data_IF_816777527468
#
_entry.id   IF_816777527468
#
_cell.length_a   1.000
_cell.length_b   1.000
_cell.length_c   1.000
_cell.angle_alpha   90.00
_cell.angle_beta   90.00
_cell.angle_gamma   90.00
#
_symmetry.space_group_name_H-M   'P 1'
#
loop_
_entity.id
_entity.type
_entity.pdbx_description
1 polymer ?
#
# COMPACT_ATOMS: atom_id res chain seq x y z
N UNK A 1 1.03 -4.59 -25.90
CA UNK A 1 0.40 -3.71 -25.85
C UNK A 1 -1.15 -4.31 -24.90
N UNK A 2 -0.63 -4.98 -23.56
CA UNK A 2 -1.16 -5.52 -22.20
C UNK A 2 -1.99 -4.23 -21.89
N UNK A 3 -3.60 -4.46 -21.46
CA UNK A 3 -4.06 -3.89 -20.77
C UNK A 3 -4.03 -4.31 -19.33
N UNK A 4 -3.93 -3.17 -18.66
CA UNK A 4 -3.92 -3.46 -16.93
C UNK A 4 -4.89 -3.78 -16.35
N UNK A 5 -4.72 -5.27 -14.99
CA UNK A 5 -6.25 -5.47 -14.95
C UNK A 5 -7.13 -4.62 -14.29
N UNK A 6 -7.26 -3.44 -14.29
CA UNK A 6 -7.80 -2.42 -14.09
C UNK A 6 -8.80 -2.32 -15.72
N UNK A 7 -8.23 -2.31 -16.25
CA UNK A 7 -9.02 -2.55 -17.72
C UNK A 7 -9.56 -3.59 -18.22
N UNK A 8 -9.01 -4.66 -17.83
CA UNK A 8 -9.24 -6.23 -17.93
C UNK A 8 -10.68 -6.30 -16.51
N UNK A 9 -10.61 -6.05 -15.67
CA UNK A 9 -11.77 -5.80 -14.84
C UNK A 9 -12.77 -5.20 -15.02
N UNK A 10 -12.67 -4.06 -15.76
CA UNK A 10 -13.67 -2.98 -16.28
C UNK A 10 -13.89 -3.40 -17.71
N UNK A 11 -13.20 -3.85 -18.54
CA UNK A 11 -13.32 -4.72 -19.58
C UNK A 11 -14.54 -5.92 -19.30
N UNK A 12 -14.19 -6.60 -18.68
CA UNK A 12 -14.87 -7.53 -17.69
C UNK A 12 -16.68 -7.15 -17.32
N UNK A 13 -16.54 -6.21 -16.62
CA UNK A 13 -17.83 -5.48 -15.59
C UNK A 13 -18.61 -4.90 -16.93
N UNK A 14 -17.69 -4.06 -17.77
CA UNK A 14 -18.11 -3.36 -19.09
C UNK A 14 -18.58 -4.56 -20.53
N UNK A 15 -18.28 -5.61 -20.45
CA UNK A 15 -18.37 -7.09 -21.20
C UNK A 15 -19.73 -7.41 -20.17
N UNK A 16 -19.60 -7.88 -19.30
CA UNK A 16 -20.98 -7.92 -18.08
C UNK A 16 -22.16 -7.41 -18.20
N UNK A 17 -21.62 -6.06 -18.24
CA UNK A 17 -22.66 -4.76 -18.61
C UNK A 17 -23.35 -4.68 -20.10
N UNK A 18 -22.71 -5.09 -20.72
CA UNK A 18 -22.75 -5.09 -22.46
C UNK A 18 -23.74 -6.55 -22.71
N UNK A 19 -23.30 -7.45 -22.44
CA UNK A 19 -24.14 -9.17 -21.73
C UNK A 19 -25.45 -8.70 -21.60
N UNK A 20 -25.71 -7.84 -20.83
CA UNK A 20 -27.42 -7.21 -19.84
C UNK A 20 -28.23 -6.59 -20.75
N UNK A 21 -28.06 -6.26 -22.08
CA UNK A 21 -28.38 -5.77 -22.82
C UNK A 21 -29.04 -7.00 -23.64
N UNK A 22 -28.31 -8.33 -23.72
CA UNK A 22 -28.52 -9.29 -25.31
C UNK A 22 -29.29 -10.33 -24.54
N UNK A 23 -29.06 -10.60 -23.47
CA UNK A 23 -29.07 -12.41 -22.77
C UNK A 23 -30.47 -11.88 -21.90
N UNK A 24 -31.12 -12.75 -21.71
CA UNK A 24 -32.04 -13.30 -20.59
C UNK A 24 -32.24 -14.59 -20.36
N UNK A 25 -31.24 -15.05 -20.51
CA UNK A 25 -30.98 -17.09 -20.91
C UNK A 25 -29.80 -17.83 -20.12
N UNK A 26 -28.89 -16.65 -19.37
CA UNK A 26 -27.96 -17.53 -18.98
C UNK A 26 -28.01 -17.51 -17.13
N UNK A 27 -29.06 -18.11 -16.67
CA UNK A 27 -29.02 -18.21 -15.24
C UNK A 27 -28.31 -18.65 -14.16
N UNK A 28 -26.58 -18.35 -14.61
CA UNK A 28 -25.58 -18.18 -13.71
C UNK A 28 -24.89 -17.44 -13.21
N UNK A 29 -25.16 -15.95 -13.64
CA UNK A 29 -24.65 -14.52 -13.48
C UNK A 29 -25.25 -14.73 -12.03
N UNK A 30 -25.89 -14.36 -11.43
CA UNK A 30 -26.31 -14.43 -10.13
C UNK A 30 -25.95 -15.20 -9.07
N UNK A 31 -25.57 -16.39 -9.54
CA UNK A 31 -24.98 -17.13 -8.55
C UNK A 31 -23.27 -16.60 -8.67
N UNK A 32 -22.56 -16.57 -9.42
CA UNK A 32 -21.40 -15.83 -9.35
C UNK A 32 -21.78 -14.57 -8.29
N UNK A 33 -22.64 -13.83 -8.93
CA UNK A 33 -22.16 -12.45 -7.71
C UNK A 33 -22.70 -13.44 -6.42
N UNK A 34 -23.49 -13.90 -6.01
CA UNK A 34 -23.81 -14.55 -4.79
C UNK A 34 -22.43 -15.36 -4.14
N UNK A 35 -22.13 -15.94 -5.03
CA UNK A 35 -20.65 -16.69 -4.49
C UNK A 35 -19.58 -15.95 -4.07
N UNK A 36 -19.23 -14.56 -5.16
CA UNK A 36 -18.06 -13.62 -4.94
C UNK A 36 -18.91 -12.97 -3.59
N UNK A 37 -20.30 -12.93 -3.00
CA UNK A 37 -20.27 -11.82 -1.91
C UNK A 37 -20.11 -13.31 -1.00
N UNK A 38 -20.42 -14.30 -1.07
CA UNK A 38 -20.35 -15.58 0.05
C UNK A 38 -18.60 -15.79 0.31
N UNK A 39 -17.54 -15.29 -0.76
CA UNK A 39 -16.81 -15.45 -0.80
C UNK A 39 -15.68 -14.24 0.52
N UNK A 40 -15.90 -13.05 -0.16
CA UNK A 40 -15.57 -11.86 0.44
C UNK A 40 -15.82 -12.16 1.71
N UNK A 41 -17.05 -11.96 2.19
CA UNK A 41 -17.52 -12.59 3.75
C UNK A 41 -16.87 -13.84 4.60
N UNK A 42 -15.93 -14.23 3.92
CA UNK A 42 -15.23 -15.95 4.48
C UNK A 42 -16.22 -16.94 4.20
N UNK A 43 -17.60 -16.76 4.10
CA UNK A 43 -18.60 -17.89 3.83
C UNK A 43 -18.23 -18.73 2.44
N UNK A 44 -17.05 -19.32 2.86
CA UNK A 44 -16.63 -20.15 1.54
C UNK A 44 -17.07 -21.37 1.77
N UNK A 45 -18.13 -22.18 2.43
CA UNK A 45 -18.62 -23.33 1.93
C UNK A 45 -20.08 -22.96 1.01
N UNK A 46 -20.96 -21.93 1.08
CA UNK A 46 -21.78 -21.34 0.54
C UNK A 46 -21.16 -20.93 -1.15
N UNK A 47 -20.08 -19.95 -0.42
CA UNK A 47 -19.17 -19.71 -2.05
C UNK A 47 -19.08 -20.56 -2.69
N UNK A 48 -18.32 -22.16 -2.60
CA UNK A 48 -17.87 -23.54 -2.76
C UNK A 48 -19.38 -23.94 -3.70
N UNK A 49 -20.35 -23.77 -3.34
CA UNK A 49 -21.28 -24.19 -3.55
C UNK A 49 -22.22 -23.46 -4.98
N UNK A 50 -22.06 -22.08 -4.96
CA UNK A 50 -22.64 -21.27 -5.59
C UNK A 50 -21.72 -21.41 -6.81
N UNK A 51 -20.09 -21.09 -6.57
CA UNK A 51 -19.74 -21.40 -7.66
C UNK A 51 -19.54 -22.87 -8.36
N UNK A 52 -19.75 -23.56 -7.65
CA UNK A 52 -19.98 -25.35 -8.38
C UNK A 52 -20.98 -25.40 -9.51
N UNK A 53 -22.50 -24.37 -8.33
CA UNK A 53 -23.79 -24.25 -9.39
C UNK A 53 -23.40 -23.45 -10.93
N UNK A 54 -22.99 -22.19 -10.67
CA UNK A 54 -22.78 -21.38 -11.82
C UNK A 54 -21.90 -22.17 -12.96
N UNK A 55 -20.61 -22.61 -12.33
CA UNK A 55 -19.89 -24.18 -13.04
C UNK A 55 -20.39 -24.91 -14.05
N UNK A 56 -21.81 -25.25 -13.59
CA UNK A 56 -22.74 -26.93 -14.14
C UNK A 56 -23.62 -25.98 -15.04
N UNK A 57 -23.92 -24.44 -14.74
CA UNK A 57 -24.89 -23.49 -16.17
C UNK A 57 -24.34 -23.13 -16.71
N UNK A 58 -22.72 -22.85 -16.89
CA UNK A 58 -21.95 -21.99 -17.68
C UNK A 58 -21.39 -22.95 -18.85
N UNK A 59 -22.34 -22.09 -20.25
CA UNK A 59 -21.18 -22.95 -21.12
C UNK A 59 -20.01 -22.19 -21.88
N UNK A 60 -19.70 -21.45 -21.65
CA UNK A 60 -18.99 -20.63 -21.93
C UNK A 60 -17.55 -21.40 -21.32
N UNK A 61 -16.28 -21.80 -22.46
CA UNK A 61 -15.21 -22.17 -21.65
C UNK A 61 -14.26 -21.37 -21.19
N UNK A 62 -14.08 -20.21 -21.52
CA UNK A 62 -13.48 -18.89 -20.87
C UNK A 62 -13.96 -18.71 -19.64
N UNK A 63 -15.20 -18.34 -19.54
CA UNK A 63 -15.93 -18.07 -18.70
C UNK A 63 -15.95 -19.07 -17.55
N UNK A 64 -16.05 -20.32 -17.45
CA UNK A 64 -15.64 -21.80 -17.12
C UNK A 64 -14.91 -21.55 -16.46
N UNK A 65 -13.30 -21.41 -17.14
CA UNK A 65 -12.04 -21.49 -16.84
C UNK A 65 -11.86 -20.15 -15.63
N UNK A 66 -12.49 -19.29 -15.40
CA UNK A 66 -12.16 -18.23 -14.39
C UNK A 66 -13.48 -18.20 -13.28
N UNK A 67 -14.18 -19.35 -13.73
CA UNK A 67 -15.19 -20.01 -12.69
C UNK A 67 -14.23 -20.88 -11.89
N UNK A 68 -14.07 -22.01 -12.63
CA UNK A 68 -12.85 -22.90 -11.62
C UNK A 68 -11.92 -22.46 -10.62
N UNK A 69 -11.23 -21.12 -10.91
CA UNK A 69 -10.39 -20.46 -10.42
C UNK A 69 -10.69 -19.62 -9.40
N UNK A 70 -11.77 -19.13 -9.40
CA UNK A 70 -12.81 -18.63 -7.85
C UNK A 70 -13.12 -19.85 -7.08
N UNK A 71 -13.49 -20.91 -7.90
CA UNK A 71 -14.07 -21.88 -7.28
C UNK A 71 -12.77 -22.45 -6.20
N UNK A 72 -11.46 -22.46 -6.72
CA UNK A 72 -10.22 -22.73 -6.16
C UNK A 72 -9.73 -22.46 -5.04
N UNK A 73 -9.85 -21.04 -5.00
CA UNK A 73 -9.35 -20.27 -4.31
C UNK A 73 -10.14 -20.24 -2.90
N UNK A 74 -11.90 -20.56 -3.26
CA UNK A 74 -12.70 -20.45 -2.19
C UNK A 74 -12.88 -21.78 -1.32
N UNK A 75 -12.16 -23.18 -2.44
CA UNK A 75 -12.07 -24.41 -1.53
C UNK A 75 -10.47 -24.19 -0.59
N UNK A 76 -9.58 -23.53 -1.08
CA UNK A 76 -8.43 -23.24 -0.39
C UNK A 76 -8.95 -22.49 1.00
N UNK A 77 -9.62 -21.44 0.44
CA UNK A 77 -10.06 -20.70 2.34
C UNK A 77 -11.10 -21.62 2.69
N UNK A 78 -11.61 -22.29 2.34
CA UNK A 78 -12.48 -23.45 3.51
C UNK A 78 -11.44 -24.71 4.01
N UNK A 79 -10.74 -24.60 3.09
CA UNK A 79 -9.56 -25.78 3.82
C UNK A 79 -8.44 -25.23 5.17
N UNK A 80 -8.20 -23.70 4.78
CA UNK A 80 -7.39 -23.02 5.72
C UNK A 80 -8.57 -22.21 7.10
N UNK A 81 -9.57 -22.06 6.56
CA UNK A 81 -10.58 -21.81 7.60
C UNK A 81 -10.69 -22.77 8.72
N UNK A 82 -9.88 -23.58 9.03
CA UNK A 82 -10.31 -24.73 9.90
C UNK A 82 -9.79 -24.44 11.64
N UNK A 83 -8.67 -23.49 10.76
CA UNK A 83 -7.28 -22.78 12.29
C UNK A 83 -6.99 -21.80 11.84
N UNK A 84 -6.95 -21.05 13.19
CA UNK A 84 -6.75 -19.64 12.48
C UNK A 84 -5.52 -18.99 13.70
N UNK A 85 -4.48 -18.22 13.25
CA UNK A 85 -3.39 -17.92 14.11
C UNK A 85 -4.55 -16.28 14.62
N UNK A 86 -4.07 -16.01 15.79
CA UNK A 86 -5.16 -14.97 16.97
C UNK A 86 -3.70 -13.89 17.05
N UNK A 87 -3.34 -13.60 16.27
CA UNK A 87 -2.05 -12.39 16.32
C UNK A 87 -2.72 -11.13 16.94
N UNK A 88 -1.94 -10.52 18.19
CA UNK A 88 -2.37 -9.40 18.68
C UNK A 88 -1.98 -7.95 18.00
N UNK A 89 -2.81 -7.52 17.52
CA UNK A 89 -3.07 -6.56 16.69
C UNK A 89 -2.69 -5.18 17.73
N UNK A 90 -1.95 -4.19 17.06
CA UNK A 90 -1.13 -3.02 18.20
C UNK A 90 -1.25 -2.06 17.43
N UNK A 91 -1.97 -1.93 16.06
CA UNK A 91 -2.38 -1.28 15.76
C UNK A 91 -2.67 -1.03 13.88
N UNK A 92 -3.55 -0.19 13.54
CA UNK A 92 -3.83 -0.46 11.59
C UNK A 92 -3.60 1.16 10.93
N UNK A 93 -3.48 1.56 9.98
CA UNK A 93 -3.22 2.83 9.31
C UNK A 93 -3.36 2.49 7.61
N UNK A 94 -4.41 3.02 7.38
CA UNK A 94 -4.53 3.05 5.79
C UNK A 94 -3.81 4.09 5.45
N UNK A 95 -2.93 3.94 4.15
CA UNK A 95 -2.68 4.62 3.10
C UNK A 95 -3.00 4.42 1.80
N UNK A 96 -2.10 5.48 0.51
CA UNK A 96 -2.35 5.40 -0.37
C UNK A 96 -1.52 4.22 -1.11
N UNK A 97 -2.04 3.79 -2.14
CA UNK A 97 -1.37 1.88 -2.41
C UNK A 97 0.22 2.39 -3.30
N UNK A 98 -0.24 3.89 -3.91
CA UNK A 98 0.73 4.38 -4.78
C UNK A 98 2.18 4.28 -3.99
N UNK A 99 2.20 5.06 -2.68
CA UNK A 99 3.74 4.94 -1.77
C UNK A 99 3.54 4.72 -0.23
N UNK A 100 2.54 3.41 -0.32
CA UNK A 100 2.29 3.25 1.26
C UNK A 100 3.85 2.49 1.90
N UNK A 101 4.22 1.66 0.52
CA UNK A 101 5.90 0.82 0.90
C UNK A 101 7.00 1.70 1.12
N UNK A 102 6.99 2.92 1.04
CA UNK A 102 8.14 3.78 1.70
C UNK A 102 8.11 4.01 2.53
N UNK A 103 7.13 3.97 3.84
CA UNK A 103 6.67 3.90 5.09
C UNK A 103 7.00 3.24 6.00
N UNK A 104 7.50 1.66 5.47
CA UNK A 104 7.99 0.42 6.05
C UNK A 104 9.06 0.95 6.98
N UNK A 105 9.35 0.54 8.27
CA UNK A 105 10.40 0.61 8.92
C UNK A 105 11.45 0.16 8.52
N UNK A 106 12.39 0.33 7.38
CA UNK A 106 13.54 -0.61 7.31
C UNK A 106 14.57 0.67 6.86
N UNK A 107 15.72 0.02 7.02
CA UNK A 107 17.18 0.69 7.23
C UNK A 107 16.94 1.19 5.50
N UNK A 108 17.34 2.45 5.80
CA UNK A 108 17.20 3.52 4.25
C UNK A 108 17.99 2.82 3.09
N UNK A 109 19.01 1.65 3.39
CA UNK A 109 19.92 1.01 2.42
C UNK A 109 19.15 -0.20 1.88
N UNK A 110 17.99 -0.97 3.06
CA UNK A 110 17.58 -2.26 2.47
C UNK A 110 16.72 -2.02 1.04
N UNK A 111 16.13 -0.79 0.59
CA UNK A 111 15.11 -0.84 -0.30
C UNK A 111 15.94 0.07 -1.36
N UNK A 112 16.12 -0.29 -2.69
CA UNK A 112 15.90 0.65 -3.60
C UNK A 112 15.12 0.30 -4.76
N UNK A 113 14.79 1.44 -5.57
CA UNK A 113 13.63 1.60 -6.37
C UNK A 113 14.12 1.54 -7.41
N UNK A 114 13.59 0.41 -8.65
CA UNK A 114 14.14 0.21 -10.26
C UNK A 114 13.89 1.78 -10.49
N UNK A 115 14.56 1.88 -11.95
CA UNK A 115 15.45 0.83 -12.18
C UNK A 115 16.77 1.29 -12.28
N UNK A 116 17.63 -0.81 -11.81
CA UNK A 116 18.66 -0.59 -11.42
C UNK A 116 19.61 -1.46 -12.28
N UNK A 117 20.72 -1.58 -12.31
CA UNK A 117 21.59 -2.73 -12.97
C UNK A 117 20.66 -4.10 -12.64
N UNK A 118 20.10 -4.31 -11.71
CA UNK A 118 19.06 -5.69 -11.72
C UNK A 118 17.77 -5.97 -11.89
N UNK A 119 17.24 -4.45 -11.95
CA UNK A 119 15.77 -4.30 -12.67
C UNK A 119 15.60 -3.24 -13.44
N UNK A 120 15.15 -3.79 -14.47
CA UNK A 120 14.88 -2.40 -15.65
C UNK A 120 13.14 -2.38 -15.30
N UNK A 121 12.38 -3.13 -14.91
CA UNK A 121 10.97 -2.37 -15.53
C UNK A 121 10.43 -1.50 -14.71
N UNK A 122 11.16 -0.36 -14.09
CA UNK A 122 10.49 1.32 -14.38
C UNK A 122 9.42 1.87 -13.55
N UNK A 123 9.97 1.00 -12.35
CA UNK A 123 9.48 1.88 -11.01
C UNK A 123 7.95 1.62 -10.60
N UNK A 124 7.17 1.45 -11.19
CA UNK A 124 6.31 0.70 -10.21
C UNK A 124 6.93 0.14 -8.43
N UNK A 125 5.54 0.26 -7.67
CA UNK A 125 5.73 -0.44 -6.05
C UNK A 125 6.48 -1.56 -5.98
N UNK A 126 5.72 -2.60 -7.01
CA UNK A 126 6.36 -4.20 -7.01
C UNK A 126 8.06 -4.17 -7.34
N UNK A 127 8.38 -3.06 -8.51
CA UNK A 127 9.77 -3.39 -8.44
C UNK A 127 10.79 -2.66 -7.74
N UNK A 128 10.35 -2.83 -6.53
CA UNK A 128 11.60 -2.72 -5.49
C UNK A 128 12.65 -3.38 -5.16
N UNK A 129 13.91 -3.43 -5.23
CA UNK A 129 14.90 -4.28 -4.97
C UNK A 129 14.98 -3.85 -3.32
N UNK A 130 15.03 -5.53 -2.96
CA UNK A 130 15.43 -5.46 -1.74
C UNK A 130 16.86 -6.22 -1.28
N UNK A 131 17.40 -5.34 -0.25
CA UNK A 131 18.72 -5.95 -0.04
C UNK A 131 18.57 -5.72 1.75
N UNK A 132 18.82 -7.64 2.00
CA UNK A 132 18.62 -7.89 3.57
C UNK A 132 19.69 -7.10 4.24
N UNK A 133 19.16 -7.02 5.46
CA UNK A 133 20.38 -6.06 6.48
C UNK A 133 21.81 -7.38 6.73
N UNK A 134 22.47 -7.01 6.62
CA UNK A 134 24.24 -7.76 6.70
C UNK A 134 24.27 -8.94 6.11
N UNK A 135 23.23 -9.02 4.55
CA UNK A 135 23.54 -9.90 3.37
C UNK A 135 24.54 -9.43 2.47
N UNK A 136 24.80 -10.41 1.73
CA UNK A 136 25.42 -10.20 0.50
C UNK A 136 24.44 -10.45 -1.03
N UNK A 137 22.87 -10.69 -0.41
CA UNK A 137 21.88 -11.03 -1.38
C UNK A 137 21.06 -9.76 -1.78
N UNK A 138 20.76 -9.88 -2.97
CA UNK A 138 19.63 -8.57 -3.60
C UNK A 138 18.19 -9.95 -3.88
N UNK A 139 16.78 -9.40 -3.84
CA UNK A 139 16.21 -9.87 -4.17
C UNK A 139 15.27 -8.71 -4.62
N UNK A 140 14.61 -9.30 -5.57
CA UNK A 140 13.46 -8.39 -6.46
C UNK A 140 12.38 -8.81 -6.79
N UNK A 141 11.32 -8.80 -7.92
CA UNK A 141 10.76 -9.00 -8.58
C UNK A 141 10.77 -8.36 -9.82
N UNK A 142 10.62 -9.38 -11.36
CA UNK A 142 10.80 -8.62 -12.34
C UNK A 142 9.72 -9.50 -13.26
N UNK A 143 9.31 -8.88 -14.78
CA UNK A 143 8.71 -9.78 -15.46
C UNK A 143 9.31 -10.24 -16.23
N UNK A 144 8.72 -12.12 -16.48
CA UNK A 144 9.57 -12.87 -17.39
C UNK A 144 8.58 -12.32 -18.91
N UNK A 145 9.11 -13.04 -20.15
CA UNK A 145 8.93 -13.18 -21.27
C UNK A 145 7.25 -12.82 -21.91
N UNK A 146 6.93 -13.43 -20.94
CA UNK A 146 5.38 -13.67 -20.34
C UNK A 146 4.51 -12.43 -19.91
N UNK A 147 5.30 -11.40 -19.21
CA UNK A 147 5.06 -10.74 -18.73
C UNK A 147 5.13 -10.83 -17.39
N UNK A 148 4.79 -12.40 -16.64
CA UNK A 148 4.21 -12.68 -15.50
C UNK A 148 5.85 -11.92 -14.62
N UNK A 149 5.48 -11.39 -13.25
CA UNK A 149 6.25 -11.57 -12.74
C UNK A 149 6.67 -12.23 -11.40
N UNK A 150 8.39 -12.59 -11.42
CA UNK A 150 8.68 -13.72 -10.69
C UNK A 150 9.68 -13.06 -9.80
N UNK A 151 10.00 -13.72 -9.06
CA UNK A 151 11.32 -13.65 -7.88
C UNK A 151 12.35 -14.09 -8.38
N UNK A 152 13.45 -13.11 -8.29
CA UNK A 152 14.79 -13.20 -8.56
C UNK A 152 15.46 -12.64 -7.32
N UNK A 153 16.65 -13.29 -7.34
CA UNK A 153 17.78 -13.13 -6.46
C UNK A 153 18.89 -13.02 -6.99
N UNK A 154 20.09 -12.35 -6.76
CA UNK A 154 21.85 -12.20 -7.52
C UNK A 154 22.48 -12.06 -5.73
N UNK A 155 23.43 -12.86 -5.87
CA UNK A 155 24.73 -12.86 -5.33
C UNK A 155 25.70 -11.99 -5.33
N UNK A 156 25.70 -10.66 -3.91
CA UNK A 156 27.60 -10.05 -3.96
C UNK A 156 28.59 -10.85 -4.26
N UNK A 157 29.35 -10.72 -5.15
CA UNK A 157 31.23 -11.38 -5.05
C UNK A 157 31.77 -10.68 -4.99
N UNK A 158 31.65 -9.48 -4.51
CA UNK A 158 32.77 -8.87 -4.12
C UNK A 158 33.10 -7.62 -4.93
N UNK A 159 33.46 -8.01 -6.58
CA UNK A 159 33.73 -7.02 -7.35
C UNK A 159 32.36 -7.20 -8.25
N UNK A 160 31.84 -7.96 -8.55
CA UNK A 160 30.17 -8.08 -9.34
C UNK A 160 29.14 -8.61 -8.42
N UNK A 161 27.70 -8.40 -9.04
CA UNK A 161 26.68 -9.87 -8.70
C UNK A 161 26.95 -10.85 -9.65
N UNK A 162 26.46 -12.05 -9.08
CA UNK A 162 25.92 -13.09 -9.75
C UNK A 162 25.12 -12.74 -10.76
N UNK A 163 24.89 -13.56 -11.67
CA UNK A 163 23.63 -13.59 -12.87
C UNK A 163 22.56 -13.74 -11.85
N UNK A 164 21.28 -12.90 -12.48
CA UNK A 164 20.20 -13.38 -11.46
C UNK A 164 19.68 -14.88 -11.76
N UNK A 165 18.97 -14.65 -10.48
CA UNK A 165 18.65 -16.41 -10.13
C UNK A 165 17.28 -16.28 -10.10
N UNK A 166 16.28 -16.83 -10.78
CA UNK A 166 15.02 -17.05 -10.83
C UNK A 166 14.87 -17.99 -10.07
N UNK A 167 13.67 -17.95 -8.51
CA UNK A 167 13.01 -18.79 -7.65
C UNK A 167 12.40 -19.68 -8.50
N UNK A 168 12.66 -20.95 -7.96
CA UNK A 168 11.90 -22.71 -8.46
C UNK A 168 10.64 -22.50 -8.08
N UNK A 169 10.10 -21.79 -6.89
CA UNK A 169 8.89 -21.84 -6.79
C UNK A 169 7.85 -20.94 -7.54
N UNK A 170 7.96 -20.14 -8.82
CA UNK A 170 7.32 -19.29 -9.46
C UNK A 170 6.08 -19.91 -10.19
N UNK A 171 5.31 -18.83 -9.78
CA UNK A 171 3.46 -19.72 -10.62
C UNK A 171 3.10 -19.52 -12.04
N UNK A 172 2.41 -19.52 -12.38
CA UNK A 172 1.46 -18.68 -13.55
C UNK A 172 1.10 -17.36 -13.72
N UNK A 173 1.03 -16.69 -12.13
CA UNK A 173 1.08 -15.48 -12.26
C UNK A 173 2.25 -14.52 -11.09
N UNK A 174 1.52 -13.31 -10.60
CA UNK A 174 2.41 -12.44 -10.34
C UNK A 174 3.46 -12.58 -8.95
N UNK A 175 4.23 -13.01 -8.44
CA UNK A 175 5.11 -12.90 -7.56
C UNK A 175 5.98 -11.26 -7.13
N UNK A 176 5.28 -10.80 -5.89
CA UNK A 176 6.15 -9.45 -5.94
C UNK A 176 6.33 -9.28 -4.36
N UNK A 177 7.19 -8.39 -4.05
CA UNK A 177 7.76 -8.45 -2.69
C UNK A 177 8.68 -9.16 -1.58
N UNK A 178 9.10 -9.51 -2.85
CA UNK A 178 9.88 -10.45 -1.78
C UNK A 178 11.15 -10.07 -0.07
N UNK A 179 10.87 -10.22 0.85
CA UNK A 179 11.66 -10.26 1.94
C UNK A 179 11.95 -11.01 2.83
N UNK A 180 13.09 -11.04 3.23
CA UNK A 180 14.22 -11.70 4.22
C UNK A 180 13.91 -11.21 5.70
N UNK A 181 12.89 -11.69 6.53
CA UNK A 181 13.22 -11.81 7.70
C UNK A 181 13.06 -13.04 8.82
N UNK A 182 14.30 -13.30 9.82
CA UNK A 182 14.52 -14.10 10.73
C UNK A 182 14.74 -15.30 10.04
N UNK A 183 15.41 -15.49 9.33
CA UNK A 183 15.79 -17.24 7.78
C UNK A 183 14.47 -17.09 7.29
N UNK A 184 13.64 -16.55 7.07
CA UNK A 184 12.39 -16.84 6.17
C UNK A 184 12.39 -16.27 5.15
N UNK A 185 12.14 -16.32 3.95
CA UNK A 185 11.99 -15.72 2.60
C UNK A 185 10.30 -15.44 2.72
N UNK A 186 10.00 -14.07 2.73
CA UNK A 186 8.27 -13.91 2.32
C UNK A 186 7.77 -13.51 1.28
N UNK A 187 7.16 -13.40 0.59
CA UNK A 187 6.58 -12.91 -0.64
C UNK A 187 5.26 -12.99 -0.41
N UNK A 188 4.82 -12.28 -1.43
CA UNK A 188 3.16 -12.34 -2.38
C UNK A 188 3.11 -12.93 -3.69
N UNK A 189 2.02 -14.03 -3.54
CA UNK A 189 1.77 -14.47 -4.64
C UNK A 189 0.11 -14.69 -5.58
N UNK A 190 -0.13 -14.19 -6.51
CA UNK A 190 -1.45 -14.41 -7.07
C UNK A 190 -1.89 -16.08 -7.67
N UNK A 191 -0.49 -16.61 -7.95
CA UNK A 191 -0.52 -18.30 -8.71
C UNK A 191 -0.60 -19.09 -7.82
N UNK A 192 -0.37 -19.51 -6.75
CA UNK A 192 -0.15 -20.19 -5.55
C UNK A 192 -1.19 -20.81 -5.47
N UNK A 193 -1.32 -21.64 -4.29
CA UNK A 193 -2.27 -22.04 -3.63
C UNK A 193 -2.96 -20.92 -2.72
N UNK A 194 -3.74 -19.90 -2.68
CA UNK A 194 -4.23 -18.59 -1.99
C UNK A 194 -5.91 -18.95 -1.62
N UNK A 195 -6.31 -17.89 -1.50
CA UNK A 195 -7.82 -16.95 -0.83
C UNK A 195 -7.89 -16.29 -1.93
N UNK A 196 -7.48 -14.93 -1.75
CA UNK A 196 -7.59 -13.75 -2.02
C UNK A 196 -6.97 -13.53 -4.06
N UNK A 197 -6.13 -12.46 -3.93
CA UNK A 197 -5.70 -11.72 -4.92
C UNK A 197 -4.17 -12.24 -4.70
N UNK A 198 -3.31 -11.21 -4.20
CA UNK A 198 -2.18 -11.73 -3.58
C UNK A 198 -2.43 -11.86 -2.24
N UNK A 199 -2.03 -13.33 -1.86
CA UNK A 199 -1.56 -14.01 -0.83
C UNK A 199 -0.17 -13.98 0.04
N UNK A 200 0.21 -13.85 1.39
CA UNK A 200 1.25 -13.69 1.80
C UNK A 200 1.59 -15.35 1.74
N UNK A 201 3.44 -15.51 1.02
CA UNK A 201 3.85 -16.99 1.60
C UNK A 201 5.10 -16.67 2.32
N UNK A 202 5.59 -17.61 3.04
CA UNK A 202 7.17 -17.75 3.20
C UNK A 202 8.00 -19.19 2.81
N UNK A 203 8.76 -18.99 2.67
CA UNK A 203 9.73 -20.31 2.64
C UNK A 203 11.03 -19.98 3.80
N UNK A 204 11.24 -21.52 4.09
CA UNK A 204 12.25 -21.58 4.99
C UNK A 204 13.52 -22.10 4.60
N UNK A 205 14.84 -21.91 4.99
CA UNK A 205 15.99 -22.59 4.54
C UNK A 205 15.96 -23.52 4.77
N UNK A 206 16.56 -24.71 3.76
CA UNK A 206 16.82 -25.59 4.27
C UNK A 206 18.61 -26.36 4.48
N UNK A 207 19.01 -27.21 5.32
CA UNK A 207 19.81 -27.35 5.42
C UNK A 207 21.02 -27.36 4.54
N UNK A 208 20.97 -27.18 3.22
CA UNK A 208 21.80 -27.34 2.12
C UNK A 208 21.81 -25.43 1.82
N UNK A 209 20.57 -24.63 2.85
CA UNK A 209 21.31 -23.52 2.22
C UNK A 209 20.29 -22.62 1.08
N UNK A 210 19.56 -23.86 0.74
CA UNK A 210 18.52 -23.41 -0.38
C UNK A 210 16.93 -22.57 0.00
N UNK A 211 16.10 -22.35 -0.17
CA UNK A 211 14.72 -22.15 -0.06
C UNK A 211 13.89 -22.98 -0.50
N UNK A 212 12.97 -23.27 0.67
CA UNK A 212 12.61 -24.22 0.55
C UNK A 212 10.75 -24.10 -0.09
N UNK A 213 9.96 -25.02 -0.11
CA UNK A 213 8.89 -24.84 -0.22
C UNK A 213 8.07 -23.86 0.24
N UNK A 214 6.99 -22.70 -0.91
CA UNK A 214 6.35 -21.89 0.02
C UNK A 214 5.19 -22.45 0.60
N UNK A 215 5.35 -21.74 1.53
CA UNK A 215 3.84 -22.25 3.41
C UNK A 215 2.92 -20.88 2.69
N UNK A 216 1.40 -21.36 2.72
CA UNK A 216 0.59 -19.92 2.83
C UNK A 216 0.75 -19.24 4.15
N UNK A 217 0.62 -17.96 4.87
CA UNK A 217 0.67 -18.19 6.17
C UNK A 217 -0.99 -18.01 7.01
N UNK A 218 -1.46 -18.32 6.10
CA UNK A 218 -3.04 -18.48 6.36
C UNK A 218 -3.85 -17.52 6.88
N UNK A 219 -5.49 -17.48 7.62
CA UNK A 219 -6.21 -16.75 8.08
C UNK A 219 -4.93 -16.11 9.38
N UNK A 220 -5.33 -14.58 10.30
CA UNK A 220 -5.60 -14.05 9.38
C UNK A 220 -4.75 -13.24 8.78
N UNK A 221 -3.50 -13.50 8.19
CA UNK A 221 -2.75 -13.02 7.35
C UNK A 221 -2.88 -13.35 6.05
N UNK A 222 -3.60 -14.12 5.17
CA UNK A 222 -4.33 -13.92 4.31
C UNK A 222 -5.96 -13.52 4.46
N UNK A 223 -6.49 -13.17 2.91
CA UNK A 223 -7.94 -12.83 2.85
C UNK A 223 -8.48 -13.20 1.75
N UNK A 224 -9.87 -12.34 1.45
CA UNK A 224 -10.54 -12.68 0.14
C UNK A 224 -9.63 -11.16 -1.07
N UNK A 225 -9.39 -10.41 0.00
CA UNK A 225 -8.45 -9.60 -0.71
C UNK A 225 -7.35 -9.52 -0.89
N UNK A 226 -5.94 -8.69 -1.53
CA UNK A 226 -4.58 -8.42 -1.55
C UNK A 226 -4.17 -8.27 -0.46
N UNK A 227 -3.19 -8.80 0.15
CA UNK A 227 -2.55 -9.33 1.66
C UNK A 227 -0.70 -9.39 0.75
N UNK A 228 -0.11 -8.26 0.99
CA UNK A 228 1.17 -8.18 0.85
C UNK A 228 2.24 -7.36 1.72
N UNK A 229 3.75 -7.59 1.58
CA UNK A 229 4.38 -7.34 1.84
C UNK A 229 4.89 -7.42 3.39
N UNK A 230 5.08 -8.51 3.67
CA UNK A 230 5.43 -9.06 5.56
C UNK A 230 6.79 -8.40 5.40
N UNK A 231 7.16 -7.67 6.82
CA UNK A 231 8.24 -7.37 7.56
C UNK A 231 8.09 -7.92 8.81
N UNK A 232 9.46 -7.90 9.61
CA UNK A 232 9.35 -7.66 10.73
C UNK A 232 10.25 -5.92 11.06
N UNK A 233 9.49 -5.66 12.43
CA UNK A 233 10.14 -4.21 12.96
C UNK A 233 11.71 -4.30 13.19
N UNK A 234 12.69 -3.00 13.03
CA UNK A 234 13.82 -3.52 12.89
C UNK A 234 14.25 -3.72 14.51
N UNK A 235 13.57 -3.62 15.58
CA UNK A 235 13.95 -3.95 16.94
C UNK A 235 12.61 -5.29 17.32
N UNK A 236 12.22 -5.86 15.76
CA UNK A 236 12.27 -7.35 16.46
C UNK A 236 10.92 -7.90 16.79
N UNK A 237 9.99 -6.84 17.43
CA UNK A 237 9.51 -6.53 18.85
C UNK A 237 7.58 -7.19 17.37
N UNK A 238 7.49 -6.22 16.15
CA UNK A 238 6.50 -6.31 15.78
C UNK A 238 6.42 -6.75 14.31
N UNK A 239 5.55 -7.63 13.71
CA UNK A 239 5.34 -8.13 12.60
C UNK A 239 4.42 -6.62 11.60
N UNK A 240 4.83 -6.15 10.76
CA UNK A 240 3.93 -5.44 10.14
C UNK A 240 3.42 -6.19 8.42
N UNK A 241 2.29 -6.31 7.76
CA UNK A 241 2.01 -6.35 6.81
C UNK A 241 0.83 -5.71 5.63
N UNK A 242 0.51 -4.96 4.93
CA UNK A 242 -0.42 -4.75 4.29
C UNK A 242 -1.58 -5.53 3.46
N UNK A 243 -2.83 -4.95 3.36
CA UNK A 243 -3.85 -5.63 2.90
C UNK A 243 -4.67 -4.54 2.47
N UNK A 244 -5.86 -4.86 1.30
CA UNK A 244 -6.72 -3.89 0.78
C UNK A 244 -7.71 -4.47 1.45
N UNK A 245 -7.58 -5.32 2.27
CA UNK A 245 -9.14 -5.52 2.70
C UNK A 245 -9.97 -4.17 3.46
N UNK A 246 -11.30 -4.50 3.13
CA UNK A 246 -12.27 -3.13 3.82
C UNK A 246 -11.45 -1.96 3.51
N UNK A 247 -10.48 -1.62 2.21
CA UNK A 247 -10.20 -0.75 1.58
C UNK A 247 -10.70 -0.25 0.41
N UNK A 248 -10.72 1.09 -0.08
CA UNK A 248 -10.87 1.94 -1.04
C UNK A 248 -10.21 1.24 -2.42
N UNK A 249 -10.26 0.93 -4.02
CA UNK A 249 -9.52 0.62 -4.64
C UNK A 249 -7.62 1.51 -4.51
N UNK A 250 -7.76 2.19 -4.14
CA UNK A 250 -6.20 3.50 -4.23
C UNK A 250 -5.54 3.20 -3.15
N UNK A 251 -6.43 2.36 -1.84
CA UNK A 251 -6.11 2.59 -0.85
C UNK A 251 -5.44 1.31 -0.05
N UNK A 252 -4.70 0.74 0.80
CA UNK A 252 -4.30 -0.15 1.53
C UNK A 252 -4.23 0.35 3.20
N UNK A 253 -4.57 -0.72 3.76
CA UNK A 253 -4.06 -0.78 5.17
C UNK A 253 -2.67 -1.49 5.74
N UNK A 254 -2.33 -0.88 6.44
CA UNK A 254 -0.90 -1.55 7.19
C UNK A 254 -1.52 -1.83 8.28
N UNK A 255 -1.13 -3.04 8.66
CA UNK A 255 -1.30 -4.02 10.12
C UNK A 255 0.02 -3.72 11.08
N UNK A 256 -0.27 -3.51 12.17
CA UNK A 256 1.08 -3.67 13.13
C UNK A 256 0.56 -5.06 13.95
N UNK A 257 1.23 -6.12 14.27
CA UNK A 257 1.19 -6.92 14.87
C UNK A 257 2.31 -6.89 16.10
N UNK A 258 1.89 -7.61 16.94
CA UNK A 258 2.69 -8.10 17.92
C UNK A 258 3.69 -9.72 17.60
N UNK A 259 5.30 -9.91 17.79
CA UNK A 259 5.48 -10.82 17.37
C UNK A 259 5.70 -11.99 17.82
N UNK A 260 5.06 -12.85 17.39
CA UNK A 260 5.00 -14.08 18.30
C UNK A 260 6.39 -15.20 17.83
N UNK A 261 6.81 -15.16 18.53
CA UNK A 261 8.17 -16.39 18.05
C UNK A 261 7.55 -17.40 17.24
N UNK A 262 6.57 -18.53 17.86
CA UNK A 262 5.69 -19.48 17.71
C UNK A 262 4.05 -19.01 17.74
N UNK A 263 3.92 -18.84 16.66
CA UNK A 263 2.01 -18.33 16.68
C UNK A 263 1.68 -19.61 16.77
N UNK A 264 0.29 -20.01 17.69
CA UNK A 264 -0.33 -21.14 17.73
C UNK A 264 -1.65 -20.74 16.63
N UNK A 265 -2.28 -21.66 15.93
CA UNK A 265 -3.53 -21.57 15.37
C UNK A 265 -4.38 -22.49 16.30
N UNK A 266 -5.60 -22.09 16.62
CA UNK A 266 -6.76 -22.27 17.04
C UNK A 266 -7.68 -22.52 16.86
N UNK A 267 -8.76 -23.75 17.03
CA UNK A 267 -9.90 -24.42 16.03
C UNK A 267 -10.82 -22.75 15.40
N UNK A 268 -11.65 -22.84 14.76
CA UNK A 268 -12.41 -21.98 14.26
C UNK A 268 -13.61 -22.62 14.19
N UNK A 269 -14.58 -22.41 15.24
CA UNK A 269 -16.39 -22.76 14.97
C UNK A 269 -17.41 -22.27 14.10
N UNK A 270 -17.09 -20.84 13.70
CA UNK A 270 -18.16 -20.28 12.95
C UNK A 270 -17.60 -19.28 12.02
N UNK A 271 -18.52 -18.89 10.96
CA UNK A 271 -17.89 -17.89 9.74
C UNK A 271 -17.87 -16.58 10.42
N UNK A 272 -18.71 -16.29 11.82
CA UNK A 272 -18.51 -15.61 12.46
C UNK A 272 -17.53 -15.22 13.19
N UNK A 273 -16.80 -16.08 13.83
CA UNK A 273 -15.20 -16.11 14.86
C UNK A 273 -14.53 -16.13 13.69
N UNK A 274 -14.77 -16.57 12.41
CA UNK A 274 -13.19 -16.54 11.08
C UNK A 274 -13.32 -14.41 10.83
N UNK A 275 -14.86 -14.21 10.38
CA UNK A 275 -14.55 -12.29 10.29
C UNK A 275 -13.95 -11.90 11.24
N UNK A 276 -14.40 -12.24 12.19
CA UNK A 276 -13.99 -11.09 13.63
C UNK A 276 -12.31 -11.19 13.91
N UNK A 277 -11.87 -12.55 13.71
CA UNK A 277 -10.49 -12.83 13.50
C UNK A 277 -9.90 -11.81 12.49
N UNK A 278 -10.51 -12.23 11.35
CA UNK A 278 -9.67 -11.39 10.09
C UNK A 278 -9.78 -10.13 9.71
N UNK A 279 -10.58 -9.63 10.79
CA UNK A 279 -11.09 -7.94 10.61
C UNK A 279 -9.62 -7.61 11.43
N UNK A 280 -8.80 -8.16 12.18
CA UNK A 280 -7.77 -7.60 12.32
C UNK A 280 -7.59 -6.14 13.57
N UNK A 281 -9.09 -6.09 14.07
CA UNK A 281 -9.14 -4.96 14.87
C UNK A 281 -7.88 -4.67 16.14
N UNK A 282 -7.73 -3.96 16.36
CA UNK A 282 -6.52 -3.15 17.56
C UNK A 282 -7.38 -3.31 18.53
N UNK A 283 -6.49 -4.24 19.68
CA UNK A 283 -7.08 -4.57 21.17
C UNK A 283 -6.99 -2.74 21.61
N UNK A 284 -8.25 -2.64 21.91
CA UNK A 284 -8.28 -1.10 22.89
C UNK A 284 -7.58 -0.85 24.18
N UNK A 285 -7.00 -2.23 24.68
CA UNK A 285 -6.47 -1.96 26.27
C UNK A 285 -5.00 -1.58 25.99
N UNK A 286 -3.98 -1.20 24.85
CA UNK A 286 -3.49 -0.34 24.55
C UNK A 286 -3.07 0.74 25.43
N UNK A 287 -2.35 0.90 26.94
CA UNK A 287 -3.15 1.34 28.30
C UNK A 287 -2.98 2.94 27.15
N UNK A 288 -4.40 3.20 27.57
CA UNK A 288 -5.14 4.69 27.81
C UNK A 288 -4.27 5.07 28.62
N UNK A 289 -2.92 5.76 28.38
CA UNK A 289 -2.36 6.49 29.45
C UNK A 289 -3.34 7.61 29.83
N UNK A 290 -3.46 7.22 31.20
CA UNK A 290 -5.08 7.90 32.10
C UNK A 290 -4.58 9.34 31.56
N UNK A 291 -5.01 9.53 30.51
CA UNK A 291 -4.88 10.95 30.40
C UNK A 291 -6.15 11.79 31.26
N UNK A 292 -6.15 10.97 32.89
CA UNK A 292 -7.48 11.63 33.83
C UNK A 292 -6.87 12.56 34.42
N UNK A 293 -5.16 12.54 34.41
CA UNK A 293 -4.73 13.64 35.43
C UNK A 293 -3.86 14.44 34.38
N UNK A 294 -4.15 15.09 33.27
CA UNK A 294 -3.84 15.96 32.54
C UNK A 294 -5.00 16.42 31.95
N UNK A 295 -5.97 16.78 32.42
CA UNK A 295 -6.95 18.01 32.17
C UNK A 295 -7.26 18.40 33.59
N UNK A 296 -5.87 19.02 34.29
CA UNK A 296 -5.37 20.12 34.83
C UNK A 296 -4.00 20.62 34.92
N UNK A 297 -3.27 20.48 33.33
CA UNK A 297 -2.39 21.42 33.26
C UNK A 297 -2.58 21.87 32.30
N UNK A 298 -2.64 23.30 31.78
CA UNK A 298 -3.17 24.22 31.06
C UNK A 298 -1.78 23.54 29.89
N UNK A 299 -2.84 24.40 29.04
CA UNK A 299 -1.82 24.61 27.46
C UNK A 299 -0.33 24.37 26.39
N UNK A 300 0.09 23.21 26.75
CA UNK A 300 1.43 22.55 26.37
C UNK A 300 0.78 21.46 25.52
N UNK A 301 0.69 21.56 23.92
CA UNK A 301 0.55 20.38 23.56
C UNK A 301 1.72 19.21 23.23
N UNK A 302 0.85 18.12 23.32
CA UNK A 302 1.47 17.19 23.52
C UNK A 302 3.19 16.85 22.65
N UNK A 303 4.12 16.79 22.73
CA UNK A 303 5.67 16.95 22.12
C UNK A 303 5.25 16.02 20.92
N UNK A 304 4.49 14.81 20.76
CA UNK A 304 4.46 14.13 19.70
C UNK A 304 3.57 14.84 18.60
N UNK A 305 2.28 15.20 19.04
CA UNK A 305 0.79 16.35 18.27
C UNK A 305 1.62 17.53 17.68
N UNK A 306 2.72 18.08 18.61
CA UNK A 306 3.36 19.05 17.62
C UNK A 306 4.30 18.93 16.86
N UNK A 307 4.88 17.93 16.82
CA UNK A 307 5.97 16.95 15.92
C UNK A 307 5.33 16.88 14.54
N UNK A 308 4.19 16.72 14.66
CA UNK A 308 3.09 15.86 13.37
C UNK A 308 2.87 16.62 13.37
N UNK A 309 2.15 18.46 13.29
CA UNK A 309 1.62 19.11 13.07
C UNK A 309 2.69 20.29 12.00
N UNK A 310 4.09 20.36 12.77
CA UNK A 310 5.28 20.36 12.12
C UNK A 310 4.98 20.02 10.68
N UNK A 311 5.43 18.86 11.04
CA UNK A 311 5.40 18.22 9.46
C UNK A 311 4.54 18.44 8.31
N UNK A 312 3.20 17.70 8.95
CA UNK A 312 1.73 18.08 8.26
C UNK A 312 1.70 20.07 7.70
N UNK A 313 2.07 20.21 8.20
CA UNK A 313 2.05 21.88 7.85
C UNK A 313 3.16 22.14 6.94
N UNK A 314 4.45 21.67 6.67
CA UNK A 314 5.60 21.87 5.94
C UNK A 314 4.82 21.26 4.58
N UNK A 315 4.40 20.02 4.74
CA UNK A 315 3.57 18.86 3.73
C UNK A 315 2.27 20.06 3.14
N UNK A 316 1.84 20.57 3.55
CA UNK A 316 0.71 21.63 3.10
C UNK A 316 1.56 22.81 2.08
N UNK A 317 2.16 23.36 2.81
CA UNK A 317 2.81 24.52 2.60
C UNK A 317 3.34 24.52 0.70
N UNK A 318 4.37 23.00 1.07
CA UNK A 318 4.76 22.69 -0.56
C UNK A 318 3.92 22.53 -1.42
N UNK A 319 2.22 21.94 -0.95
CA UNK A 319 1.51 21.77 -1.83
C UNK A 319 0.83 22.78 -2.45
N UNK A 320 0.86 23.56 -1.72
CA UNK A 320 -0.24 25.28 -1.76
C UNK A 320 0.72 25.99 -3.13
N UNK A 321 2.25 25.85 -2.26
CA UNK A 321 3.10 26.40 -3.35
C UNK A 321 3.42 25.87 -4.54
N UNK A 322 3.35 24.81 -4.99
CA UNK A 322 3.25 23.94 -6.27
C UNK A 322 1.84 24.53 -7.14
N UNK A 323 0.80 23.99 -6.30
CA UNK A 323 -0.57 24.57 -6.81
C UNK A 323 -1.05 25.75 -7.43
N UNK A 324 -0.25 26.68 -6.35
CA UNK A 324 0.36 28.24 -7.11
C UNK A 324 0.71 28.62 -7.82
N UNK A 325 2.03 27.82 -8.38
CA UNK A 325 3.00 27.98 -9.22
C UNK A 325 2.22 27.66 -10.27
N UNK A 326 1.67 25.90 -10.45
CA UNK A 326 0.86 25.42 -11.59
C UNK A 326 -0.36 26.79 -12.10
N UNK A 327 -1.06 26.84 -11.39
CA UNK A 327 -2.03 27.95 -11.59
C UNK A 327 -1.09 29.33 -12.59
N UNK A 328 -0.47 29.69 -11.97
CA UNK A 328 0.71 31.16 -12.55
C UNK A 328 1.12 30.16 -14.16
N UNK A 329 1.39 29.34 -14.06
CA UNK A 329 1.89 29.16 -15.32
C UNK A 329 0.68 28.26 -16.57
N UNK A 330 0.10 27.66 -15.75
CA UNK A 330 -1.32 28.19 -16.48
C UNK A 330 -2.17 29.17 -16.94
N UNK A 331 -2.17 29.80 -16.25
CA UNK A 331 -2.60 31.67 -16.76
C UNK A 331 -1.62 32.20 -17.92
N UNK A 332 0.04 32.22 -17.52
CA UNK A 332 1.08 32.94 -18.12
C UNK A 332 1.38 31.74 -19.40
N UNK A 333 0.44 30.65 -20.11
CA UNK A 333 0.94 29.77 -20.90
C UNK A 333 -0.59 30.01 -21.99
N UNK A 334 -1.78 30.36 -20.97
CA UNK A 334 -2.80 31.00 -21.60
C UNK A 334 -2.65 32.30 -22.93
N UNK A 335 -2.13 33.79 -21.75
CA UNK A 335 -1.66 34.55 -22.34
C UNK A 335 -0.50 34.35 -23.25
N UNK A 336 0.57 33.64 -23.08
CA UNK A 336 1.45 33.36 -24.53
C UNK A 336 0.76 33.03 -25.58
N UNK A 337 -0.21 32.13 -25.72
CA UNK A 337 -0.86 31.70 -26.65
C UNK A 337 -1.40 32.90 -27.75
N UNK A 338 -1.87 34.03 -26.88
CA UNK A 338 -2.74 34.67 -27.06
C UNK A 338 -2.26 36.12 -27.66
N UNK A 339 -0.62 36.09 -27.49
CA UNK A 339 0.34 37.00 -27.34
C UNK A 339 0.49 37.81 -28.59
N UNK A 340 1.17 38.96 -28.92
CA UNK A 340 2.10 39.39 -30.21
C UNK A 340 2.98 38.84 -30.00
N UNK A 341 4.12 38.66 -31.13
CA UNK A 341 5.31 38.51 -31.26
C UNK A 341 6.18 39.13 -30.13
N UNK A 342 6.09 40.29 -30.52
CA UNK A 342 6.72 41.27 -29.32
C UNK A 342 7.26 41.15 -28.27
N UNK A 343 5.64 40.78 -26.76
CA UNK A 343 5.77 40.05 -25.96
C UNK A 343 5.68 38.97 -25.70
N UNK A 344 6.09 37.82 -26.35
CA UNK A 344 6.38 36.31 -26.44
C UNK A 344 7.91 36.00 -25.78
N UNK A 345 8.70 36.81 -25.99
CA UNK A 345 9.91 36.48 -25.72
C UNK A 345 10.19 36.92 -24.22
N UNK A 346 9.24 37.79 -23.54
CA UNK A 346 9.24 37.97 -22.12
C UNK A 346 8.66 36.99 -21.61
N UNK A 347 7.29 36.70 -21.86
CA UNK A 347 6.61 35.85 -21.17
C UNK A 347 7.46 34.33 -21.39
N UNK A 348 7.79 33.88 -22.66
CA UNK A 348 8.73 32.90 -22.75
C UNK A 348 9.76 32.70 -21.48
N UNK A 349 10.57 33.91 -21.32
CA UNK A 349 11.94 33.60 -20.08
C UNK A 349 11.04 33.62 -18.35
N UNK A 350 9.36 34.54 -18.36
CA UNK A 350 8.96 34.39 -17.29
C UNK A 350 8.39 32.48 -17.07
N UNK A 351 7.83 31.90 -17.96
CA UNK A 351 7.55 30.92 -18.20
C UNK A 351 8.74 29.78 -17.87
N UNK A 352 9.83 30.02 -18.58
CA UNK A 352 10.67 28.39 -18.00
C UNK A 352 11.83 28.97 -16.71
N UNK A 353 11.86 30.21 -15.76
CA UNK A 353 11.78 30.84 -14.83
C UNK A 353 11.24 29.72 -14.00
N UNK A 354 9.61 29.83 -13.84
CA UNK A 354 8.80 29.29 -12.92
C UNK A 354 8.55 27.69 -13.19
N UNK A 355 8.96 27.64 -14.49
CA UNK A 355 9.33 25.58 -14.89
C UNK A 355 10.31 25.17 -14.56
N UNK A 356 11.33 26.09 -14.35
CA UNK A 356 13.31 25.55 -13.52
C UNK A 356 12.18 25.16 -12.15
N UNK A 357 12.01 25.61 -11.45
CA UNK A 357 11.09 25.35 -10.12
C UNK A 357 10.93 24.20 -9.30
N UNK A 358 9.82 23.98 -10.43
CA UNK A 358 8.94 23.07 -9.93
C UNK A 358 9.91 21.37 -9.69
N UNK A 359 10.56 21.34 -10.38
CA UNK A 359 11.30 19.55 -10.28
C UNK A 359 11.56 19.87 -8.73
N UNK A 360 12.81 20.82 -8.19
CA UNK A 360 13.08 21.71 -7.03
C UNK A 360 11.68 20.97 -5.67
N UNK A 361 10.96 22.07 -6.00
CA UNK A 361 9.52 22.23 -5.40
C UNK A 361 8.70 20.42 -5.02
N UNK A 362 8.84 19.46 -6.29
CA UNK A 362 8.07 18.49 -6.03
C UNK A 362 9.08 17.63 -5.23
N UNK A 363 10.61 17.46 -5.45
CA UNK A 363 11.54 17.20 -4.71
C UNK A 363 11.68 17.36 -3.24
N UNK A 364 11.30 18.40 -2.99
CA UNK A 364 11.20 18.95 -1.41
C UNK A 364 9.28 18.13 -0.81
N UNK A 365 8.64 18.27 -1.74
CA UNK A 365 7.40 17.59 -0.93
C UNK A 365 7.90 16.35 -0.94
N UNK A 366 8.35 15.20 -1.74
CA UNK A 366 8.27 14.21 -1.87
C UNK A 366 9.36 13.56 -0.58
N UNK A 367 10.11 14.80 -0.70
CA UNK A 367 10.97 14.47 1.14
C UNK A 367 10.42 14.69 2.38
N UNK A 368 8.97 15.85 2.43
CA UNK A 368 8.14 16.17 3.65
C UNK A 368 7.53 15.06 3.80
N UNK A 369 6.69 14.77 2.66
CA UNK A 369 5.81 13.24 2.86
C UNK A 369 6.94 12.41 3.41
N UNK A 370 8.00 11.50 3.07
CA UNK A 370 8.35 10.63 3.48
C UNK A 370 8.62 10.88 4.89
N UNK A 371 9.40 11.90 5.58
CA UNK A 371 9.62 12.44 6.89
C UNK A 371 8.28 12.07 7.65
N UNK A 372 7.17 12.86 7.32
CA UNK A 372 5.87 12.94 8.00
C UNK A 372 5.30 11.49 8.19
N UNK A 373 5.68 10.86 7.32
CA UNK A 373 5.28 9.28 7.32
C UNK A 373 5.86 8.16 7.89
N UNK A 374 7.34 8.53 8.11
CA UNK A 374 8.43 7.99 8.79
C UNK A 374 7.58 8.20 10.42
N UNK A 375 7.70 9.62 10.41
CA UNK A 375 6.98 9.81 11.71
C UNK A 375 5.20 9.20 12.21
N UNK A 376 4.62 9.36 11.33
CA UNK A 376 3.46 8.50 11.45
C UNK A 376 3.87 7.11 11.44
N UNK A 377 4.51 6.49 10.81
CA UNK A 377 4.77 5.24 11.28
C UNK A 377 5.52 4.30 12.74
N UNK A 378 6.24 5.84 13.09
CA UNK A 378 7.25 5.39 14.32
C UNK A 378 6.12 5.70 15.52
N UNK A 379 4.99 6.71 15.13
CA UNK A 379 3.81 6.44 16.51
C UNK A 379 3.29 5.12 15.97
N UNK A 380 2.85 4.76 14.95
CA UNK A 380 2.23 3.34 14.89
C UNK A 380 2.91 1.88 15.70
N UNK A 381 4.08 2.32 15.09
CA UNK A 381 4.83 1.00 16.09
C UNK A 381 4.78 0.93 17.96
N UNK A 382 4.86 2.52 18.38
CA UNK A 382 5.08 2.89 19.82
C UNK A 382 3.77 3.25 20.88
N UNK A 383 2.25 2.75 19.55
CA UNK A 383 1.19 3.17 20.28
C UNK A 383 0.86 4.34 20.47
N UNK A 384 1.45 5.02 19.68
CA UNK A 384 0.99 6.48 20.00
C UNK A 384 -0.42 7.18 19.13
N UNK A 385 -1.20 7.99 19.77
CA UNK A 385 -2.21 8.49 19.05
C UNK A 385 -2.52 9.78 19.09
N UNK A 386 -2.03 10.18 17.82
CA UNK A 386 -2.55 11.69 17.30
C UNK A 386 -4.13 11.93 17.12
N UNK A 387 -4.43 13.15 18.15
CA UNK A 387 -5.48 13.86 18.13
C UNK A 387 -5.89 14.52 17.04
N UNK A 388 -6.37 14.30 15.60
CA UNK A 388 -6.25 14.84 14.37
C UNK A 388 -6.93 16.33 14.14
N UNK A 389 -8.13 16.34 15.35
CA UNK A 389 -8.70 17.30 15.30
C UNK A 389 -8.24 18.43 16.20
N UNK A 390 -6.70 18.12 16.87
CA UNK A 390 -6.02 19.20 17.76
C UNK A 390 -4.93 19.75 16.63
N UNK A 391 -4.47 18.93 15.27
CA UNK A 391 -3.79 19.33 14.57
C UNK A 391 -4.18 19.98 13.62
N UNK A 392 -5.31 19.70 13.01
CA UNK A 392 -6.06 20.79 12.20
C UNK A 392 -6.37 22.34 12.83
N UNK A 393 -6.80 22.44 14.12
CA UNK A 393 -6.70 23.67 14.92
C UNK A 393 -5.54 24.42 14.72
N UNK A 394 -4.33 23.51 15.27
CA UNK A 394 -2.99 24.25 15.58
C UNK A 394 -2.41 24.58 13.90
N UNK A 395 -2.62 24.16 13.62
CA UNK A 395 -2.55 24.39 12.00
C UNK A 395 -3.42 25.96 11.49
N UNK A 396 -4.23 25.78 11.73
CA UNK A 396 -5.54 27.19 11.61
C UNK A 396 -4.82 28.07 12.14
N UNK A 397 -4.40 28.37 13.37
CA UNK A 397 -3.61 29.61 14.11
C UNK A 397 -2.39 29.50 13.53
N UNK A 398 -1.83 28.81 12.85
CA UNK A 398 -0.32 29.25 12.46
C UNK A 398 -0.70 29.83 11.60
N UNK A 399 -1.63 29.64 10.24
CA UNK A 399 -2.02 30.46 9.36
C UNK A 399 -2.66 31.67 9.72
N UNK A 400 -3.34 31.60 10.87
CA UNK A 400 -3.99 32.99 11.16
C UNK A 400 -2.56 33.86 11.83
N UNK A 401 -1.74 33.42 12.73
CA UNK A 401 -0.28 34.30 12.75
C UNK A 401 -0.15 34.51 12.00
N UNK A 402 0.62 33.68 10.87
CA UNK A 402 1.14 34.04 9.95
C UNK A 402 0.57 34.90 9.00
N UNK A 403 -0.62 35.10 8.51
CA UNK A 403 -1.12 36.25 7.89
C UNK A 403 -1.04 37.25 9.00
N UNK A 404 -1.27 37.34 10.07
CA UNK A 404 -1.63 38.66 11.39
C UNK A 404 -0.06 39.21 11.30
N UNK A 405 0.83 38.65 10.92
CA UNK A 405 2.21 39.47 10.70
C UNK A 405 2.47 39.98 9.59
N UNK A 406 1.99 39.28 8.27
CA UNK A 406 2.02 40.35 7.31
C UNK A 406 1.14 41.45 7.06
N UNK A 407 -0.01 41.44 7.53
CA UNK A 407 0.02 42.77 7.93
C UNK A 407 0.23 43.61 8.90
N UNK A 408 0.73 43.41 9.64
CA UNK A 408 1.82 44.46 10.25
C UNK A 408 2.74 45.59 10.14
N UNK A 409 3.47 44.70 9.05
CA UNK A 409 4.46 45.04 7.96
C UNK A 409 3.87 46.18 6.79
N UNK A 410 2.37 46.56 6.43
CA UNK A 410 2.11 47.67 5.55
C UNK A 410 1.45 48.56 5.80
N UNK A 411 2.03 49.21 7.24
CA UNK A 411 1.71 50.63 7.40
C UNK A 411 3.04 51.30 6.74
N UNK A 412 2.16 51.76 6.28
CA UNK A 412 3.20 53.13 5.21
C UNK A 412 3.96 54.14 6.26
N UNK A 413 4.81 54.63 6.05
CA UNK A 413 5.11 56.08 6.97
C UNK A 413 4.39 57.15 6.38
N UNK A 414 3.76 57.95 7.25
CA UNK A 414 2.52 59.43 6.71
C UNK A 414 3.24 59.79 5.77
N UNK A 415 2.09 60.62 5.36
CA UNK A 415 1.94 62.27 4.34
C UNK A 415 2.50 62.94 5.13
N UNK A 416 2.87 64.22 4.94
CA UNK A 416 3.22 64.93 5.72
C UNK A 416 2.96 65.95 4.39
N UNK A 417 1.63 66.73 5.22
CA UNK A 417 1.36 68.24 4.53
C UNK A 417 1.60 69.24 3.12
N UNK A 418 0.92 69.29 2.73
CA UNK A 418 0.50 70.33 1.49
C UNK A 418 -0.40 69.68 0.52
#
# INVERSE_FOLDING_TARGET
MRLSFEKLLFALVVYMAAVHVVSAQNGYEHLLTDAEAYHSEYDFDAAVQSYGEALRKCGDSVVRLEIEKLLSRSRNGKAMASFCNHPKVVSRKTFSLKDFYLYYPLPDRSWRMSPNRLDNTGGDFSSVVYFPHGSKEAYWSAPDSAGIRNIYYARDLGTMWSAPYRMPFSSTEDEIFPMVSRGRLYFASRGLYGVGGYDIYYCERTPEGRWGEPKNMGFPYSSPGDDFLFVDSPDGKYSLFASNRDCSSDSVSVYVLEYEPVPVSYPVSSVEELRKICRLVPERNLKRVDNKNAMSAGNASDPNTALYAKKAAEVRRLREEISRLNRELSTLRAFYSNSKPEDKAAMQEKIVMKEARLPGLQSQLVAANKELQKTEMDFLLHGVLIDRSRVEAESDLEVVNAESSYTFSRRSPGNPDF
#
